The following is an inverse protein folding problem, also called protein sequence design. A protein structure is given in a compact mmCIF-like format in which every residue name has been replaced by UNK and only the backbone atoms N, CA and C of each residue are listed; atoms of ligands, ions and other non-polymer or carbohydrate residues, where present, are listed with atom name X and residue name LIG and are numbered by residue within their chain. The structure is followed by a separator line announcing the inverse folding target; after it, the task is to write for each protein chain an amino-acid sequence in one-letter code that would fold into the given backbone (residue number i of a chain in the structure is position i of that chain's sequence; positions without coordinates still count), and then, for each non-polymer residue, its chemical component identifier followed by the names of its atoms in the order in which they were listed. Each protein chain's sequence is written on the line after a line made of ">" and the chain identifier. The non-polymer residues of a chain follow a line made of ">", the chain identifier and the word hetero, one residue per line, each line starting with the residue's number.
data_IF_292013170686
#
_entry.id   IF_292013170686
#
_cell.length_a   1.000
_cell.length_b   1.000
_cell.length_c   1.000
_cell.angle_alpha   90.00
_cell.angle_beta   90.00
_cell.angle_gamma   90.00
#
_symmetry.space_group_name_H-M   'P 1'
#
loop_
_entity.id
_entity.type
_entity.pdbx_description
1 polymer ?
#
# COMPACT_ATOMS: atom_id res chain seq x y z
N UNK A 1 -25.77 -14.50 -4.27
CA UNK A 1 -24.67 -13.19 -4.49
C UNK A 1 -23.46 -14.42 -5.55
N UNK A 2 -23.31 -12.99 -6.38
CA UNK A 2 -21.64 -13.81 -7.22
C UNK A 2 -20.44 -13.15 -6.12
N UNK A 3 -19.57 -13.95 -6.27
CA UNK A 3 -18.15 -13.66 -5.41
C UNK A 3 -17.16 -12.56 -6.74
N UNK A 4 -17.29 -11.14 -5.55
CA UNK A 4 -17.23 -10.25 -7.01
C UNK A 4 -15.35 -10.05 -6.05
N UNK A 5 -14.89 -10.47 -6.66
CA UNK A 5 -13.33 -10.20 -5.94
C UNK A 5 -12.59 -8.77 -5.71
N UNK A 6 -13.32 -7.89 -6.90
CA UNK A 6 -12.51 -6.58 -6.89
C UNK A 6 -12.67 -5.54 -6.06
N UNK A 7 -14.53 -5.69 -5.37
CA UNK A 7 -15.34 -5.54 -4.59
C UNK A 7 -14.45 -5.48 -2.88
N UNK A 8 -14.78 -7.18 -3.06
CA UNK A 8 -13.93 -7.36 -1.28
C UNK A 8 -12.82 -6.99 -1.73
N UNK A 9 -11.59 -6.73 -2.54
CA UNK A 9 -10.51 -6.13 -2.55
C UNK A 9 -10.36 -4.66 -1.61
N UNK A 10 -11.09 -4.00 -2.78
CA UNK A 10 -11.31 -2.23 -2.88
C UNK A 10 -12.03 -2.30 -1.40
N UNK A 11 -13.02 -3.08 -0.65
CA UNK A 11 -13.50 -2.74 0.58
C UNK A 11 -12.24 -2.45 1.48
N UNK A 12 -11.13 -3.31 1.64
CA UNK A 12 -10.38 -3.39 2.74
C UNK A 12 -8.73 -2.44 1.97
N UNK A 13 -8.99 -2.02 0.77
CA UNK A 13 -7.97 -1.22 0.60
C UNK A 13 -7.53 -0.11 2.00
N UNK A 14 -6.11 0.02 2.70
CA UNK A 14 -6.13 1.23 3.42
C UNK A 14 -5.49 0.30 5.16
N UNK A 15 -6.11 -0.81 5.05
CA UNK A 15 -5.50 -2.58 5.81
C UNK A 15 -4.66 -2.44 5.88
N UNK A 16 -3.50 -2.38 4.68
CA UNK A 16 -2.11 -2.74 4.33
C UNK A 16 -1.19 -2.77 5.99
N UNK A 17 -0.65 -1.67 5.78
CA UNK A 17 0.03 -1.45 7.31
C UNK A 17 -0.33 -1.99 8.39
N UNK A 18 -2.20 -2.42 8.89
CA UNK A 18 -2.31 -2.91 10.06
C UNK A 18 -1.74 -4.34 10.20
N UNK A 19 -2.51 -5.16 8.66
CA UNK A 19 -2.45 -6.26 8.56
C UNK A 19 -0.87 -6.67 8.87
N UNK A 20 0.17 -6.28 7.92
CA UNK A 20 1.15 -6.05 7.68
C UNK A 20 1.93 -6.68 9.41
N UNK A 21 1.72 -5.26 9.95
CA UNK A 21 1.95 -5.39 11.42
C UNK A 21 2.22 -6.81 12.05
N UNK A 22 0.33 -6.85 11.93
CA UNK A 22 -0.44 -7.54 13.05
C UNK A 22 0.35 -9.06 12.61
N UNK A 23 0.54 -9.56 10.92
CA UNK A 23 0.31 -10.93 10.09
C UNK A 23 1.69 -10.97 9.37
N UNK A 24 2.45 -10.13 9.49
CA UNK A 24 4.06 -10.50 8.80
C UNK A 24 4.57 -10.11 8.78
N UNK A 25 5.29 -8.54 9.48
CA UNK A 25 6.30 -8.55 9.78
C UNK A 25 6.76 -6.91 10.47
N UNK A 26 6.14 -6.84 11.77
CA UNK A 26 6.02 -5.37 12.49
C UNK A 26 7.21 -4.90 12.39
N UNK A 27 9.07 -4.88 12.28
CA UNK A 27 9.86 -4.25 12.14
C UNK A 27 9.92 -3.56 11.20
N UNK A 28 9.78 -3.83 9.96
CA UNK A 28 9.21 -3.71 8.46
C UNK A 28 8.16 -2.26 8.70
N UNK A 29 7.08 -2.55 9.17
CA UNK A 29 6.32 -1.23 9.47
C UNK A 29 6.67 -0.14 9.74
N UNK A 30 7.43 -0.09 11.49
CA UNK A 30 8.06 -0.04 11.87
C UNK A 30 9.05 0.96 11.50
N UNK A 31 10.32 0.57 10.86
CA UNK A 31 11.43 1.34 10.13
C UNK A 31 10.67 2.23 8.75
N UNK A 32 9.36 1.68 7.94
CA UNK A 32 8.82 2.56 6.71
C UNK A 32 8.03 3.56 7.93
N UNK A 33 7.36 3.52 8.56
CA UNK A 33 6.87 4.69 9.51
C UNK A 33 7.92 5.60 9.81
N UNK A 34 9.19 5.41 9.94
CA UNK A 34 10.27 6.06 10.70
C UNK A 34 11.17 6.85 9.35
N UNK A 35 10.57 6.77 8.46
CA UNK A 35 11.46 7.10 7.18
C UNK A 35 10.19 7.98 6.13
N UNK A 36 9.33 7.85 7.40
CA UNK A 36 7.99 8.27 6.38
C UNK A 36 7.09 7.39 5.06
N UNK A 37 7.96 5.90 4.51
CA UNK A 37 7.09 5.47 3.80
C UNK A 37 5.90 4.62 3.80
N UNK A 38 5.32 4.39 5.01
CA UNK A 38 4.14 3.79 5.24
C UNK A 38 3.28 4.13 4.35
N UNK A 39 3.25 5.05 3.34
CA UNK A 39 2.35 5.00 2.48
C UNK A 39 1.66 3.49 1.60
N UNK A 40 0.35 3.72 1.57
CA UNK A 40 -0.47 2.87 0.59
C UNK A 40 -0.78 3.29 -0.68
N UNK A 41 0.10 2.66 -1.58
CA UNK A 41 -0.32 3.11 -3.27
C UNK A 41 -0.54 2.02 -3.84
N UNK A 42 -2.22 2.92 -4.37
CA UNK A 42 -3.35 2.68 -4.82
C UNK A 42 -3.17 2.38 -6.22
N UNK A 43 -1.97 3.03 -7.29
CA UNK A 43 -2.11 2.79 -8.73
C UNK A 43 -0.36 2.94 -8.73
N UNK A 44 -0.04 2.33 -10.24
CA UNK A 44 1.39 2.47 -10.62
C UNK A 44 1.06 2.85 -12.02
N UNK A 45 2.10 3.92 -12.77
CA UNK A 45 1.75 4.43 -13.90
C UNK A 45 3.49 4.85 -14.65
N UNK A 46 3.62 3.99 -15.32
CA UNK A 46 5.55 4.34 -16.02
C UNK A 46 6.51 4.00 -14.60
N UNK A 47 6.74 4.77 -14.06
CA UNK A 47 8.22 5.28 -13.52
C UNK A 47 7.54 5.55 -11.85
N UNK A 48 5.93 5.57 -12.21
CA UNK A 48 5.30 6.25 -10.50
C UNK A 48 4.47 5.60 -9.66
N UNK A 49 4.43 5.51 -8.83
CA UNK A 49 3.45 5.12 -7.96
C UNK A 49 2.82 6.68 -7.22
N UNK A 50 1.28 5.89 -7.09
CA UNK A 50 0.58 7.25 -6.74
C UNK A 50 -0.65 6.11 -5.39
N UNK A 51 -0.28 7.20 -3.72
CA UNK A 51 -1.10 6.86 -3.23
C UNK A 51 -2.23 7.46 -3.04
N UNK A 52 -3.35 6.81 -1.91
CA UNK A 52 -4.49 6.80 -2.43
C UNK A 52 -5.56 8.61 -2.53
N UNK A 53 -4.40 9.38 -2.27
CA UNK A 53 -4.68 10.74 -2.43
C UNK A 53 -4.44 10.96 -3.57
N UNK A 54 -4.11 10.72 -4.48
CA UNK A 54 -3.35 10.34 -6.11
C UNK A 54 -2.27 11.23 -5.82
N UNK A 55 -1.39 11.43 -4.76
CA UNK A 55 -0.08 12.04 -5.05
C UNK A 55 1.05 11.04 -5.40
N UNK A 56 1.34 11.68 -6.66
CA UNK A 56 2.35 10.91 -7.23
C UNK A 56 4.13 11.13 -6.70
N UNK A 57 4.42 9.61 -6.58
CA UNK A 57 5.77 9.09 -6.62
C UNK A 57 6.98 8.73 -7.45
N UNK A 58 8.27 9.24 -7.59
CA UNK A 58 9.26 8.81 -8.72
C UNK A 58 10.14 7.60 -8.01
N UNK A 59 9.44 6.37 -8.87
CA UNK A 59 10.40 5.30 -8.47
C UNK A 59 11.59 5.40 -8.44
N UNK A 60 12.52 4.97 -7.00
CA UNK A 60 13.63 4.83 -7.48
C UNK A 60 14.40 3.51 -7.11
N UNK A 61 13.33 2.45 -6.30
CA UNK A 61 13.42 1.50 -5.81
C UNK A 61 13.06 0.31 -7.10
N UNK A 62 11.70 0.37 -8.05
CA UNK A 62 11.79 -0.11 -9.23
C UNK A 62 11.21 -1.68 -9.10
N UNK A 63 11.14 -1.84 -7.56
CA UNK A 63 10.74 -3.63 -6.79
C UNK A 63 11.45 -4.43 -6.45
#
# INVERSE_FOLDING_TARGET
>A
MAFDLKEIIAARLGENYKLHERHVNPTLVAAQRVIGFDKVYARAEGAYLYDMDNQPYLDFLSG
#
